data_IF_657705514871
#
_entry.id   IF_657705514871
#
_cell.length_a   1.000
_cell.length_b   1.000
_cell.length_c   1.000
_cell.angle_alpha   90.00
_cell.angle_beta   90.00
_cell.angle_gamma   90.00
#
_symmetry.space_group_name_H-M   'P 1'
#
loop_
_entity.id
_entity.type
_entity.pdbx_description
1 polymer ?
#
# COMPACT_ATOMS: atom_id res chain seq x y z
N UNK A 1 -29.37 7.76 -82.23
CA UNK A 1 -28.20 7.39 -80.97
C UNK A 1 -27.52 8.86 -80.24
N UNK A 2 -27.67 9.59 -79.68
CA UNK A 2 -26.63 10.49 -79.50
C UNK A 2 -25.35 10.63 -78.95
N UNK A 3 -24.35 11.10 -80.03
CA UNK A 3 -23.29 11.47 -79.00
C UNK A 3 -22.83 13.09 -78.69
N UNK A 4 -22.89 13.25 -77.12
CA UNK A 4 -22.59 14.41 -76.14
C UNK A 4 -20.86 14.39 -76.53
N UNK A 5 -20.32 15.51 -77.05
CA UNK A 5 -20.20 16.52 -76.42
C UNK A 5 -18.99 16.34 -74.96
N UNK A 6 -18.04 17.24 -75.21
CA UNK A 6 -16.82 17.26 -74.60
C UNK A 6 -16.92 18.74 -73.65
N UNK A 7 -16.95 18.78 -72.26
CA UNK A 7 -16.61 20.05 -71.57
C UNK A 7 -15.13 19.64 -70.53
N UNK A 8 -14.45 20.50 -70.59
CA UNK A 8 -13.29 20.58 -69.23
C UNK A 8 -14.03 21.58 -68.66
N UNK A 9 -13.97 21.14 -67.37
CA UNK A 9 -13.30 22.16 -66.41
C UNK A 9 -12.31 21.80 -64.90
N UNK A 10 -11.66 22.79 -64.49
CA UNK A 10 -10.90 22.22 -63.50
C UNK A 10 -11.48 22.47 -62.01
N UNK A 11 -10.61 22.05 -61.23
CA UNK A 11 -10.17 22.35 -59.61
C UNK A 11 -10.61 21.64 -59.01
N UNK A 12 -9.64 21.01 -58.07
CA UNK A 12 -9.57 20.74 -56.02
C UNK A 12 -9.28 19.64 -55.91
N UNK A 13 -7.86 19.39 -55.90
CA UNK A 13 -7.23 18.94 -54.53
C UNK A 13 -7.54 18.47 -53.60
N UNK A 14 -6.35 17.03 -53.68
CA UNK A 14 -6.19 16.79 -52.33
C UNK A 14 -5.38 15.91 -52.34
N UNK A 15 -4.12 15.80 -51.27
CA UNK A 15 -2.96 15.18 -50.46
C UNK A 15 -2.80 13.83 -51.41
N UNK A 16 -1.65 13.60 -51.56
CA UNK A 16 -1.01 12.17 -51.46
C UNK A 16 0.39 11.80 -50.88
N UNK A 17 0.10 12.14 -49.81
CA UNK A 17 1.67 11.73 -49.26
C UNK A 17 1.74 10.60 -48.21
N UNK A 18 2.21 9.43 -49.40
CA UNK A 18 2.64 8.16 -48.47
C UNK A 18 4.09 9.15 -46.92
N UNK A 19 3.99 8.32 -45.82
CA UNK A 19 5.07 9.10 -44.98
C UNK A 19 4.34 7.98 -43.90
N UNK A 20 5.59 6.75 -43.71
CA UNK A 20 5.86 5.41 -43.05
C UNK A 20 6.25 5.82 -41.58
N UNK A 21 5.56 5.55 -40.73
CA UNK A 21 6.12 4.98 -39.49
C UNK A 21 5.40 5.00 -37.74
N UNK A 22 5.43 3.71 -37.52
CA UNK A 22 5.49 3.39 -36.06
C UNK A 22 3.71 3.77 -35.81
N UNK A 23 3.04 2.69 -35.43
CA UNK A 23 2.31 2.40 -34.36
C UNK A 23 2.81 1.94 -33.38
N UNK A 24 3.14 2.71 -32.61
CA UNK A 24 3.69 2.58 -31.04
C UNK A 24 2.21 1.86 -30.57
N UNK A 25 1.77 0.95 -30.11
CA UNK A 25 0.72 0.11 -29.50
C UNK A 25 0.82 0.15 -28.00
N UNK A 26 0.39 1.18 -28.06
CA UNK A 26 0.42 1.41 -25.88
C UNK A 26 -0.60 0.16 -25.52
N UNK A 27 0.53 -1.16 -25.40
CA UNK A 27 0.33 -1.90 -24.53
C UNK A 27 0.32 -1.53 -23.12
N UNK A 28 -0.89 -1.13 -22.44
CA UNK A 28 -0.91 -0.88 -21.19
C UNK A 28 -0.81 -2.62 -20.66
N UNK A 29 0.38 -2.41 -20.68
CA UNK A 29 0.52 -4.22 -19.65
C UNK A 29 -0.06 -3.67 -17.85
N UNK A 30 -1.32 -4.46 -17.43
CA UNK A 30 -1.42 -4.13 -16.47
C UNK A 30 -0.06 -3.68 -15.05
N UNK A 31 0.03 -3.03 -14.84
CA UNK A 31 0.92 -2.50 -13.96
C UNK A 31 0.24 -3.04 -12.67
N UNK A 32 0.47 -4.44 -12.12
CA UNK A 32 0.24 -5.06 -10.74
C UNK A 32 0.22 -4.07 -9.64
N UNK A 33 -0.56 -3.62 -9.26
CA UNK A 33 -0.91 -2.48 -8.42
C UNK A 33 -0.41 -2.63 -6.82
N UNK A 34 0.76 -3.81 -6.52
CA UNK A 34 1.73 -3.46 -5.31
C UNK A 34 2.74 -3.42 -5.66
N UNK A 35 2.58 -1.99 -5.29
CA UNK A 35 3.69 -1.02 -4.94
C UNK A 35 4.31 -1.23 -3.87
N UNK A 36 5.32 -2.58 -3.38
CA UNK A 36 5.84 -2.67 -2.39
C UNK A 36 6.09 -1.35 -1.45
N UNK A 37 5.38 -1.00 0.13
CA UNK A 37 5.44 0.28 0.73
C UNK A 37 7.12 0.54 0.80
N UNK A 38 8.21 -0.49 0.73
CA UNK A 38 9.62 -0.04 0.19
C UNK A 38 9.45 0.57 -1.09
N UNK A 39 9.37 0.52 -1.94
CA UNK A 39 10.06 1.11 -3.12
C UNK A 39 9.49 2.71 -3.51
N UNK A 40 8.33 3.18 -2.90
CA UNK A 40 8.08 4.52 -2.71
C UNK A 40 9.26 4.91 -1.85
N UNK A 41 9.10 4.25 -0.58
CA UNK A 41 10.29 4.83 0.51
C UNK A 41 11.55 4.80 -0.25
N UNK A 42 11.97 3.85 -1.03
CA UNK A 42 13.41 4.24 -1.64
C UNK A 42 13.37 5.35 -2.46
N UNK A 43 12.48 5.94 -3.36
CA UNK A 43 12.99 6.99 -4.22
C UNK A 43 12.98 8.01 -3.16
N UNK A 44 12.74 8.72 -2.28
CA UNK A 44 12.32 9.23 -1.53
C UNK A 44 13.84 9.74 0.44
N UNK A 45 14.29 8.08 0.05
CA UNK A 45 15.46 8.03 0.57
C UNK A 45 17.19 7.83 0.40
N UNK A 46 17.29 8.27 -0.73
CA UNK A 46 18.05 7.71 -1.15
C UNK A 46 19.75 8.25 -0.63
N UNK A 47 20.08 7.06 0.39
CA UNK A 47 21.31 7.24 1.35
C UNK A 47 22.43 7.43 -0.01
N UNK A 48 23.70 8.22 0.67
CA UNK A 48 24.76 7.70 0.06
C UNK A 48 25.49 6.58 0.39
N UNK A 49 26.84 6.57 -0.57
CA UNK A 49 27.10 5.47 -0.19
C UNK A 49 28.63 5.38 0.39
N UNK A 50 28.92 6.73 1.30
CA UNK A 50 29.36 7.23 2.25
C UNK A 50 28.28 6.70 3.62
N UNK A 51 27.25 6.76 3.50
CA UNK A 51 26.13 6.54 4.52
C UNK A 51 25.90 5.20 5.39
N UNK A 52 26.24 4.10 4.03
CA UNK A 52 26.31 3.04 3.86
C UNK A 52 27.42 2.20 4.64
N UNK A 53 28.21 2.72 3.76
CA UNK A 53 29.63 2.21 4.45
C UNK A 53 30.11 2.51 5.94
N UNK A 54 29.49 3.86 6.08
CA UNK A 54 29.36 4.50 7.95
C UNK A 54 28.61 3.45 8.69
N UNK A 55 27.31 2.79 7.93
CA UNK A 55 26.52 2.25 8.90
C UNK A 55 26.84 0.52 8.80
N UNK A 56 27.15 0.07 7.91
CA UNK A 56 27.80 -1.54 7.66
C UNK A 56 29.09 -1.66 8.41
N UNK A 57 30.36 -0.64 8.45
CA UNK A 57 31.00 -0.62 8.99
C UNK A 57 32.32 -1.40 7.80
N UNK A 58 31.77 -1.35 6.56
CA UNK A 58 32.74 -2.03 5.19
C UNK A 58 32.58 -1.09 4.46
N UNK A 59 33.37 -1.17 3.24
CA UNK A 59 33.24 -0.67 1.79
C UNK A 59 32.15 -1.30 1.49
N UNK A 60 31.47 -0.95 0.52
CA UNK A 60 30.40 -0.57 -0.58
C UNK A 60 31.03 -1.91 -1.13
N UNK A 61 32.21 -2.37 -1.90
CA UNK A 61 32.41 -3.18 -2.79
C UNK A 61 32.82 -4.47 -1.76
N UNK A 62 33.32 -4.41 -0.92
CA UNK A 62 33.50 -5.51 0.09
C UNK A 62 31.55 -6.16 0.44
N UNK A 63 31.12 -5.26 0.92
CA UNK A 63 29.68 -5.72 1.25
C UNK A 63 29.27 -6.55 0.00
N UNK A 64 29.10 -5.91 -1.28
CA UNK A 64 28.29 -5.87 -2.42
C UNK A 64 28.92 -7.86 -3.12
N UNK A 65 30.06 -8.43 -2.55
CA UNK A 65 31.12 -9.70 -2.78
C UNK A 65 30.65 -10.12 -2.02
N UNK A 66 30.69 -9.94 -0.03
CA UNK A 66 29.90 -10.85 0.89
C UNK A 66 28.41 -11.31 0.16
N UNK A 67 27.68 -10.21 -0.14
CA UNK A 67 26.39 -10.37 -0.37
C UNK A 67 26.01 -11.47 -1.43
N UNK A 68 27.09 -11.06 -2.80
CA UNK A 68 27.64 -12.09 -4.04
C UNK A 68 27.86 -13.60 -3.49
N UNK A 69 28.73 -13.84 -2.56
CA UNK A 69 29.15 -14.60 -2.18
C UNK A 69 28.29 -15.82 -1.27
N UNK A 70 27.58 -15.24 -0.52
CA UNK A 70 26.26 -15.76 0.30
C UNK A 70 25.28 -16.32 -0.82
N UNK A 71 24.90 -15.25 -2.16
CA UNK A 71 24.03 -15.56 -2.58
C UNK A 71 24.43 -16.64 -3.94
N UNK A 72 25.69 -17.05 -4.12
CA UNK A 72 26.07 -18.15 -4.51
C UNK A 72 26.06 -19.42 -3.90
N UNK A 73 26.22 -19.41 -2.53
CA UNK A 73 26.07 -20.12 -1.87
C UNK A 73 24.50 -21.18 -1.48
N UNK A 74 23.53 -19.88 -1.61
CA UNK A 74 22.54 -20.50 -2.01
C UNK A 74 21.57 -20.52 -2.87
N UNK A 75 22.63 -20.30 -3.94
CA UNK A 75 22.01 -20.86 -5.17
C UNK A 75 22.65 -22.26 -5.82
N UNK A 76 21.40 -22.82 -5.02
CA UNK A 76 22.07 -24.67 -5.44
C UNK A 76 22.13 -24.83 -6.16
N UNK A 77 21.04 -24.68 -7.31
CA UNK A 77 21.02 -24.96 -8.99
C UNK A 77 22.24 -24.24 -9.94
N UNK A 78 22.43 -23.08 -9.43
CA UNK A 78 23.49 -22.50 -10.38
C UNK A 78 22.25 -22.18 -11.58
N UNK A 79 20.95 -21.81 -11.16
CA UNK A 79 20.01 -21.09 -11.97
C UNK A 79 20.12 -19.30 -12.29
N UNK A 80 21.13 -18.65 -11.54
CA UNK A 80 21.01 -17.63 -11.47
C UNK A 80 19.96 -16.66 -10.57
N UNK A 81 18.99 -17.80 -9.60
CA UNK A 81 18.17 -17.06 -9.16
C UNK A 81 17.95 -18.00 -7.33
N UNK A 82 17.92 -17.32 -6.26
CA UNK A 82 17.29 -17.82 -5.54
C UNK A 82 15.55 -17.99 -5.02
N UNK A 83 14.93 -18.87 -4.66
CA UNK A 83 13.66 -19.12 -4.37
C UNK A 83 13.25 -18.25 -2.58
N UNK A 84 12.18 -17.80 -2.70
CA UNK A 84 11.51 -16.80 -1.50
C UNK A 84 12.33 -17.99 -0.39
N UNK A 85 12.21 -18.89 0.36
CA UNK A 85 12.45 -19.51 1.33
C UNK A 85 14.34 -19.44 1.59
N UNK A 86 14.83 -19.78 -0.13
CA UNK A 86 16.94 -19.69 0.13
C UNK A 86 16.59 -17.68 0.74
N UNK A 87 15.87 -17.18 -0.24
CA UNK A 87 16.21 -15.37 0.51
C UNK A 87 15.97 -15.67 2.13
N UNK A 88 15.10 -16.30 2.67
CA UNK A 88 14.51 -15.94 3.93
C UNK A 88 15.92 -16.81 4.74
N UNK A 89 16.26 -17.80 4.47
CA UNK A 89 17.70 -18.24 5.44
C UNK A 89 19.01 -17.38 5.18
N UNK A 90 19.05 -16.61 3.84
CA UNK A 90 20.47 -16.34 3.43
C UNK A 90 20.03 -14.61 4.05
N UNK A 91 19.18 -14.15 4.61
CA UNK A 91 19.19 -12.62 5.13
C UNK A 91 19.20 -13.02 6.36
N UNK A 92 18.77 -14.32 7.34
CA UNK A 92 19.33 -14.25 8.60
C UNK A 92 20.49 -15.11 8.86
N UNK A 93 21.22 -15.99 8.09
CA UNK A 93 22.81 -16.00 7.63
C UNK A 93 23.91 -15.03 7.60
N UNK A 94 23.30 -13.89 7.19
CA UNK A 94 24.51 -12.50 7.24
C UNK A 94 24.44 -11.73 8.20
N UNK A 95 23.45 -12.41 9.59
CA UNK A 95 23.62 -11.83 10.72
C UNK A 95 23.82 -10.26 10.25
N UNK A 96 22.94 -9.69 9.71
CA UNK A 96 22.88 -8.06 9.54
C UNK A 96 21.77 -7.45 10.48
N UNK A 97 21.34 -8.59 11.45
CA UNK A 97 20.58 -7.77 12.68
C UNK A 97 18.82 -7.91 12.28
N UNK A 98 18.76 -8.18 10.86
CA UNK A 98 17.23 -8.25 10.39
C UNK A 98 16.26 -8.66 11.45
N UNK A 99 15.29 -8.18 11.90
CA UNK A 99 13.84 -8.55 12.49
C UNK A 99 13.26 -9.57 11.73
N UNK A 100 12.58 -10.64 12.46
CA UNK A 100 11.98 -11.68 11.60
C UNK A 100 10.49 -10.72 10.92
N UNK A 101 9.84 -9.99 11.62
CA UNK A 101 9.18 -9.23 10.74
C UNK A 101 9.53 -8.19 9.87
N UNK A 102 10.97 -7.87 9.95
CA UNK A 102 11.49 -6.63 8.72
C UNK A 102 11.85 -8.51 7.12
N UNK A 103 11.74 -9.05 7.63
CA UNK A 103 12.41 -10.28 6.90
C UNK A 103 10.82 -11.08 6.44
N UNK A 104 9.94 -10.61 7.47
CA UNK A 104 8.80 -11.53 6.77
C UNK A 104 7.98 -10.12 5.97
N UNK A 105 8.01 -9.40 6.21
CA UNK A 105 7.52 -7.80 5.35
C UNK A 105 8.12 -7.75 4.23
N UNK A 106 9.66 -8.19 4.22
CA UNK A 106 10.32 -8.10 2.34
C UNK A 106 9.48 -9.46 1.93
N UNK A 107 9.19 -10.68 2.74
CA UNK A 107 8.36 -11.58 1.66
C UNK A 107 7.58 -11.21 1.40
N UNK A 108 6.46 -10.71 1.85
CA UNK A 108 5.23 -10.44 1.56
C UNK A 108 5.39 -9.51 -0.11
N UNK A 109 6.46 -8.57 0.05
CA UNK A 109 6.22 -7.47 -1.28
C UNK A 109 6.82 -8.87 -2.37
N UNK A 110 7.21 -10.01 -2.30
CA UNK A 110 7.77 -10.76 -3.09
C UNK A 110 6.81 -12.05 -3.74
N UNK A 111 5.45 -11.94 -3.94
CA UNK A 111 4.84 -12.79 -4.40
C UNK A 111 5.07 -13.16 -5.65
N UNK A 112 5.70 -14.39 -6.61
CA UNK A 112 5.90 -14.80 -7.33
C UNK A 112 6.78 -16.31 -7.81
N UNK A 113 6.46 -17.09 -8.08
CA UNK A 113 7.01 -18.44 -8.46
C UNK A 113 8.27 -18.67 -8.97
N UNK A 114 9.26 -17.72 -10.06
CA UNK A 114 9.98 -17.83 -10.87
C UNK A 114 11.24 -17.09 -10.22
N UNK A 115 11.72 -17.41 -8.62
CA UNK A 115 13.08 -17.04 -7.99
C UNK A 115 13.53 -15.59 -8.65
N UNK A 116 14.51 -15.47 -7.53
CA UNK A 116 15.11 -13.86 -7.75
C UNK A 116 16.55 -13.80 -7.74
N UNK A 117 16.69 -13.52 -9.48
CA UNK A 117 18.02 -12.84 -9.52
C UNK A 117 18.59 -12.37 -8.75
N UNK A 118 19.75 -12.19 -8.45
CA UNK A 118 20.98 -11.75 -8.01
C UNK A 118 20.72 -10.19 -7.57
N UNK A 119 20.39 -9.76 -8.84
CA UNK A 119 19.94 -7.86 -8.94
C UNK A 119 18.68 -7.41 -8.14
N UNK A 120 17.91 -8.74 -8.20
CA UNK A 120 16.47 -8.08 -7.44
C UNK A 120 16.86 -8.53 -5.81
N UNK A 121 17.49 -9.17 -5.85
CA UNK A 121 17.83 -9.69 -4.07
C UNK A 121 19.15 -8.47 -3.81
N UNK A 122 19.65 -8.28 -4.23
CA UNK A 122 20.51 -6.87 -4.48
C UNK A 122 20.03 -5.27 -3.98
N UNK A 123 19.08 -5.08 -4.75
CA UNK A 123 18.01 -4.20 -4.74
C UNK A 123 17.14 -3.81 -3.57
N UNK A 124 16.37 -5.76 -2.89
CA UNK A 124 15.45 -5.92 -1.83
C UNK A 124 16.62 -5.39 -0.60
N UNK A 125 18.03 -6.01 -0.57
CA UNK A 125 19.03 -6.17 0.27
C UNK A 125 19.28 -4.42 0.92
N UNK A 126 18.80 -3.54 -0.02
CA UNK A 126 19.67 -1.89 -0.13
C UNK A 126 17.97 -1.33 0.31
N UNK A 127 17.09 -1.43 -0.28
CA UNK A 127 16.07 -0.38 0.25
C UNK A 127 15.43 -1.19 1.76
N UNK A 128 15.55 -2.57 2.13
CA UNK A 128 15.83 -2.69 3.39
C UNK A 128 16.69 -2.07 4.90
N UNK A 129 18.07 -1.75 4.03
CA UNK A 129 18.75 -0.94 4.96
C UNK A 129 18.63 0.40 4.46
N UNK A 130 18.55 1.33 3.72
CA UNK A 130 18.13 2.66 3.62
C UNK A 130 16.94 2.66 4.57
N UNK A 131 15.54 1.63 5.06
CA UNK A 131 14.77 2.07 5.91
C UNK A 131 15.50 1.56 7.13
N UNK A 132 16.35 0.90 7.68
CA UNK A 132 16.91 0.69 8.81
C UNK A 132 18.42 1.81 8.69
N UNK A 133 18.68 2.87 8.11
CA UNK A 133 19.62 3.79 7.96
C UNK A 133 19.09 4.87 8.35
N UNK A 134 17.42 5.38 7.85
CA UNK A 134 16.75 6.04 8.12
C UNK A 134 16.37 6.38 9.58
N UNK A 135 15.73 4.91 10.16
CA UNK A 135 15.47 4.78 11.58
C UNK A 135 16.45 5.26 12.27
N UNK A 136 17.79 4.91 12.37
CA UNK A 136 18.64 4.93 13.03
C UNK A 136 19.23 6.26 12.69
N UNK A 137 19.03 7.19 12.09
CA UNK A 137 19.29 8.74 11.81
C UNK A 137 18.29 9.47 12.23
N UNK A 138 16.80 9.01 12.95
CA UNK A 138 16.16 9.70 13.53
C UNK A 138 15.03 10.51 12.38
N UNK A 139 15.19 9.62 11.54
CA UNK A 139 14.07 10.72 10.41
C UNK A 139 12.91 10.38 10.88
N UNK A 140 12.43 11.31 11.13
CA UNK A 140 10.99 10.80 11.69
C UNK A 140 9.29 10.80 11.41
N UNK A 141 9.56 11.07 9.86
CA UNK A 141 8.90 10.82 8.56
C UNK A 141 8.40 9.54 8.70
N UNK A 142 9.46 8.35 9.18
CA UNK A 142 9.12 6.60 8.72
C UNK A 142 8.83 6.01 10.46
N UNK A 143 9.36 7.09 11.51
CA UNK A 143 8.69 6.76 12.81
C UNK A 143 7.16 6.71 12.90
N UNK A 144 6.71 7.93 12.28
CA UNK A 144 4.87 8.14 11.79
C UNK A 144 4.48 7.44 10.47
N UNK A 145 5.52 6.38 9.68
CA UNK A 145 4.55 5.24 8.94
C UNK A 145 5.03 3.79 9.70
N UNK A 146 5.96 3.50 10.32
CA UNK A 146 5.87 2.43 11.23
C UNK A 146 5.15 2.10 12.47
N UNK A 147 4.98 3.06 13.33
CA UNK A 147 3.99 3.14 13.87
C UNK A 147 2.85 3.68 13.54
N UNK A 148 2.46 3.89 12.49
CA UNK A 148 0.92 3.91 12.00
C UNK A 148 0.50 2.74 11.39
N UNK A 149 1.88 1.88 10.37
CA UNK A 149 1.83 0.47 10.25
C UNK A 149 1.23 -0.66 11.20
N UNK A 150 1.86 -0.41 12.35
CA UNK A 150 2.20 -0.80 13.13
C UNK A 150 0.65 -0.62 14.70
N UNK A 151 -0.06 0.04 14.42
CA UNK A 151 -1.13 0.71 14.59
C UNK A 151 -2.37 0.29 13.84
N UNK A 152 -2.24 0.69 12.36
CA UNK A 152 -2.89 0.00 11.66
C UNK A 152 -3.25 -1.44 11.61
N UNK A 153 -2.15 -2.27 11.57
CA UNK A 153 -2.01 -3.86 12.08
C UNK A 153 -2.66 -4.21 13.70
N UNK A 154 -2.51 -3.33 14.63
CA UNK A 154 -3.06 -3.63 15.41
C UNK A 154 -4.73 -3.57 15.67
N UNK A 155 -5.17 -2.19 14.90
CA UNK A 155 -6.57 -1.49 14.38
C UNK A 155 -7.29 -2.96 13.75
N UNK A 156 -6.95 -3.17 12.78
CA UNK A 156 -6.75 -4.46 12.04
C UNK A 156 -7.26 -5.86 12.89
N UNK A 157 -5.87 -5.83 13.48
CA UNK A 157 -6.36 -7.34 14.65
C UNK A 157 -7.59 -7.20 15.43
N UNK A 158 -7.91 -5.90 16.00
CA UNK A 158 -8.92 -5.96 17.15
C UNK A 158 -10.29 -5.78 16.06
N UNK A 159 -10.39 -5.35 14.91
CA UNK A 159 -11.34 -4.97 14.31
C UNK A 159 -11.86 -6.39 13.75
N UNK A 160 -10.88 -7.57 13.29
CA UNK A 160 -11.15 -8.91 12.99
C UNK A 160 -11.89 -9.72 14.10
N UNK A 161 -11.47 -9.34 15.30
CA UNK A 161 -12.31 -10.15 16.66
C UNK A 161 -13.53 -9.00 16.54
N UNK A 162 -13.74 -8.20 16.51
CA UNK A 162 -15.19 -7.40 16.22
C UNK A 162 -16.14 -7.35 15.63
N UNK A 163 -15.77 -8.40 14.48
CA UNK A 163 -16.43 -8.69 13.02
C UNK A 163 -17.96 -9.06 13.42
N UNK A 164 -18.38 -9.88 14.65
CA UNK A 164 -19.54 -10.44 15.14
C UNK A 164 -20.43 -8.89 15.21
N UNK A 165 -19.48 -7.88 15.66
CA UNK A 165 -20.16 -6.54 16.48
C UNK A 165 -20.81 -5.90 14.95
N UNK A 166 -19.90 -5.45 14.40
CA UNK A 166 -19.88 -4.82 13.11
C UNK A 166 -21.01 -5.53 12.10
N UNK A 167 -21.40 -6.60 11.80
CA UNK A 167 -22.46 -7.48 11.23
C UNK A 167 -23.81 -6.96 12.20
N UNK A 168 -23.92 -7.28 13.46
CA UNK A 168 -25.03 -6.65 14.46
C UNK A 168 -25.05 -5.18 13.99
N UNK A 169 -23.92 -4.16 13.93
CA UNK A 169 -24.35 -2.66 13.79
C UNK A 169 -24.91 -2.50 12.58
N UNK A 170 -24.42 -3.09 11.88
CA UNK A 170 -24.60 -2.94 10.26
C UNK A 170 -26.19 -3.66 10.10
N UNK A 171 -26.78 -4.72 10.71
CA UNK A 171 -28.03 -5.48 10.72
C UNK A 171 -28.69 -4.59 11.41
N UNK A 172 -28.65 -3.67 12.63
CA UNK A 172 -29.68 -2.69 13.82
C UNK A 172 -29.19 -1.54 12.93
N UNK A 173 -28.20 -0.48 12.22
CA UNK A 173 -28.63 0.45 11.48
C UNK A 173 -28.86 0.93 10.46
N UNK A 174 -28.65 -0.16 9.67
CA UNK A 174 -28.47 -0.42 8.20
C UNK A 174 -30.09 -0.15 7.93
N UNK A 175 -30.17 0.09 6.49
CA UNK A 175 -31.25 -0.03 5.42
C UNK A 175 -31.17 -1.51 5.48
N UNK A 176 -32.43 -2.16 4.46
CA UNK A 176 -32.56 -3.38 3.75
C UNK A 176 -31.44 -3.71 2.68
N UNK A 177 -30.93 -2.43 2.36
CA UNK A 177 -29.63 -2.98 1.38
C UNK A 177 -28.40 -3.04 2.13
N UNK A 178 -28.65 -3.07 3.55
CA UNK A 178 -27.24 -3.75 4.40
C UNK A 178 -25.76 -1.85 4.00
N UNK A 179 -26.72 -0.74 4.00
CA UNK A 179 -25.91 0.03 4.10
C UNK A 179 -26.52 1.08 5.60
N UNK A 180 -25.72 1.92 5.94
CA UNK A 180 -26.14 2.99 7.10
C UNK A 180 -25.51 3.84 6.26
N UNK A 181 -27.19 5.06 6.58
CA UNK A 181 -26.99 6.65 6.16
C UNK A 181 -25.33 7.05 6.98
N UNK A 182 -24.62 8.23 6.32
CA UNK A 182 -23.63 8.79 6.83
C UNK A 182 -23.77 9.89 7.80
N UNK A 183 -25.06 10.37 7.68
CA UNK A 183 -25.11 11.20 8.81
C UNK A 183 -26.25 10.57 9.83
N UNK A 184 -26.27 9.60 10.11
CA UNK A 184 -26.80 8.73 11.29
C UNK A 184 -25.37 8.04 12.21
N UNK A 185 -24.16 7.71 11.11
CA UNK A 185 -22.71 7.14 11.73
C UNK A 185 -22.38 8.46 12.32
N UNK A 186 -22.00 9.65 11.41
CA UNK A 186 -22.04 11.02 12.08
C UNK A 186 -22.56 11.54 13.52
N UNK A 187 -23.78 11.27 13.24
CA UNK A 187 -24.56 11.91 14.85
C UNK A 187 -24.01 10.61 15.98
N UNK A 188 -24.09 9.54 15.87
CA UNK A 188 -23.74 8.59 17.02
C UNK A 188 -22.04 9.09 16.77
N UNK A 189 -21.18 8.79 16.39
CA UNK A 189 -20.25 9.36 16.71
C UNK A 189 -19.62 10.24 17.34
N UNK A 190 -20.46 11.54 17.40
CA UNK A 190 -20.57 12.61 18.07
C UNK A 190 -20.94 11.90 19.77
N UNK A 191 -21.50 11.88 19.59
CA UNK A 191 -22.15 11.23 20.64
C UNK A 191 -21.17 10.35 21.51
N UNK A 192 -20.08 9.91 21.39
CA UNK A 192 -19.06 9.36 22.24
C UNK A 192 -18.42 10.08 22.72
N UNK A 193 -17.97 10.45 23.95
CA UNK A 193 -17.23 11.62 24.96
C UNK A 193 -15.90 11.20 24.32
N UNK A 194 -15.51 10.06 24.56
CA UNK A 194 -13.97 9.66 24.08
C UNK A 194 -13.50 10.39 22.64
N UNK A 195 -14.44 10.18 21.66
CA UNK A 195 -14.14 10.52 20.53
C UNK A 195 -13.94 12.38 19.96
N UNK A 196 -14.68 13.04 20.75
CA UNK A 196 -14.66 14.44 21.30
C UNK A 196 -13.33 15.33 21.53
N UNK A 197 -12.51 14.43 22.31
CA UNK A 197 -11.15 14.52 22.42
C UNK A 197 -10.42 14.80 21.14
N UNK A 198 -10.71 13.98 20.43
CA UNK A 198 -10.37 13.59 19.08
C UNK A 198 -10.68 14.40 17.53
N UNK A 199 -11.61 15.32 17.86
CA UNK A 199 -13.08 15.98 16.70
C UNK A 199 -12.17 15.99 14.67
N UNK A 200 -10.63 16.53 14.83
CA UNK A 200 -9.78 16.98 13.99
C UNK A 200 -9.81 15.51 13.03
N UNK A 201 -9.37 14.26 13.64
CA UNK A 201 -9.02 13.16 13.17
C UNK A 201 -10.53 12.64 12.70
N UNK A 202 -11.55 12.91 13.65
CA UNK A 202 -12.92 11.83 13.06
C UNK A 202 -13.64 13.17 11.93
N UNK A 203 -13.36 14.33 11.64
CA UNK A 203 -13.58 14.82 11.11
C UNK A 203 -12.73 14.88 9.35
N UNK A 204 -11.51 14.30 9.56
CA UNK A 204 -10.65 14.03 8.40
C UNK A 204 -11.13 12.73 7.95
N UNK A 205 -11.25 11.59 8.92
CA UNK A 205 -11.78 10.58 7.97
C UNK A 205 -13.37 10.23 8.02
N UNK A 206 -14.71 11.13 8.62
CA UNK A 206 -15.77 11.59 8.23
C UNK A 206 -15.58 12.42 6.60
N UNK A 207 -14.47 12.97 6.14
CA UNK A 207 -14.45 14.15 5.01
C UNK A 207 -13.96 12.97 4.16
N UNK A 208 -13.37 12.33 4.63
CA UNK A 208 -12.85 11.38 3.03
C UNK A 208 -14.30 10.24 2.76
N UNK A 209 -14.84 9.64 3.64
CA UNK A 209 -15.97 8.45 3.37
C UNK A 209 -17.25 9.87 2.50
N UNK A 210 -17.14 11.22 3.14
CA UNK A 210 -18.49 11.86 2.19
C UNK A 210 -18.23 11.77 1.06
N UNK A 211 -16.91 11.92 0.24
CA UNK A 211 -16.48 11.91 -1.22
C UNK A 211 -16.84 10.67 -1.86
N UNK A 212 -17.41 9.67 -1.13
CA UNK A 212 -17.50 8.33 -1.44
C UNK A 212 -19.19 8.41 -1.87
N UNK A 213 -20.07 8.82 -0.58
CA UNK A 213 -21.47 9.02 -0.85
C UNK A 213 -22.30 9.26 0.24
N UNK A 214 -23.61 8.90 0.16
CA UNK A 214 -24.87 9.47 1.38
C UNK A 214 -24.63 8.39 2.20
N UNK A 215 -24.45 7.00 2.14
CA UNK A 215 -24.64 5.82 2.58
C UNK A 215 -23.09 5.38 2.80
N UNK A 216 -23.01 4.25 3.90
CA UNK A 216 -21.95 3.46 3.91
C UNK A 216 -22.15 1.69 3.71
N UNK A 217 -21.34 1.27 3.37
CA UNK A 217 -21.14 -0.04 3.51
C UNK A 217 -20.26 -0.48 4.41
N UNK A 218 -20.94 -2.10 4.58
CA UNK A 218 -19.69 -2.75 5.66
C UNK A 218 -18.42 -2.66 5.23
N UNK A 219 -17.97 -2.85 3.96
CA UNK A 219 -16.15 -2.25 4.23
C UNK A 219 -15.62 -0.82 4.01
N UNK A 220 -16.64 0.03 3.67
CA UNK A 220 -16.17 1.71 3.96
C UNK A 220 -16.71 1.83 5.69
N UNK A 221 -17.63 1.32 6.30
CA UNK A 221 -17.48 1.33 7.89
C UNK A 221 -16.27 1.15 8.63
N UNK A 222 -15.96 -0.80 7.99
CA UNK A 222 -14.90 -1.04 9.00
C UNK A 222 -13.63 0.16 8.51
N UNK A 223 -13.34 0.30 7.60
CA UNK A 223 -12.31 1.58 6.95
C UNK A 223 -12.03 2.42 7.94
N UNK A 224 -13.71 2.91 8.08
CA UNK A 224 -13.64 4.56 9.02
C UNK A 224 -13.40 3.91 10.59
N UNK A 225 -13.77 3.05 10.92
CA UNK A 225 -13.50 2.47 12.13
C UNK A 225 -11.88 2.19 12.45
N UNK A 226 -11.19 1.65 11.76
CA UNK A 226 -9.77 1.65 11.42
C UNK A 226 -8.87 2.80 11.97
N UNK A 227 -9.70 3.79 11.08
CA UNK A 227 -8.95 4.94 10.58
C UNK A 227 -8.80 5.98 11.94
N UNK A 228 -10.25 5.89 12.84
CA UNK A 228 -10.31 6.21 13.69
C UNK A 228 -9.54 5.81 14.73
N UNK A 229 -9.42 4.34 15.04
CA UNK A 229 -8.71 4.01 16.16
C UNK A 229 -6.63 3.76 16.12
N UNK A 230 -6.61 4.15 14.76
CA UNK A 230 -5.04 4.55 14.41
C UNK A 230 -5.28 6.35 14.88
N UNK A 231 -5.69 6.89 14.79
CA UNK A 231 -5.44 8.53 15.01
C UNK A 231 -4.93 8.69 16.88
N UNK A 232 -4.62 7.99 17.13
CA UNK A 232 -3.93 7.67 18.82
C UNK A 232 -5.16 8.33 19.48
N UNK A 233 -6.10 7.88 19.25
CA UNK A 233 -7.66 7.78 19.80
C UNK A 233 -7.78 6.53 20.89
N UNK A 234 -7.47 6.86 22.50
CA UNK A 234 -7.34 5.68 22.99
C UNK A 234 -8.34 4.55 23.33
N UNK A 235 -9.37 4.76 22.74
CA UNK A 235 -10.45 4.13 21.94
C UNK A 235 -10.58 2.75 21.15
N UNK A 236 -10.86 1.76 21.80
CA UNK A 236 -10.60 0.35 21.08
C UNK A 236 -12.03 0.45 20.21
N UNK A 237 -11.90 -0.24 18.78
CA UNK A 237 -12.84 -0.63 18.17
C UNK A 237 -14.30 -0.67 18.82
N UNK A 238 -13.79 -1.85 19.65
CA UNK A 238 -15.28 -2.82 20.31
C UNK A 238 -15.47 -1.29 20.94
N UNK A 239 -15.21 -0.85 21.69
CA UNK A 239 -16.07 0.46 22.39
C UNK A 239 -16.68 1.21 21.69
N UNK A 240 -15.87 2.07 20.41
CA UNK A 240 -17.19 2.81 19.45
C UNK A 240 -18.31 1.60 18.98
N UNK A 241 -18.30 0.54 18.78
CA UNK A 241 -19.49 -0.32 18.06
C UNK A 241 -20.18 -0.71 19.30
N UNK A 242 -20.04 -0.75 20.88
CA UNK A 242 -21.11 -1.13 21.89
C UNK A 242 -21.82 0.40 21.98
N UNK A 243 -21.09 1.35 21.95
CA UNK A 243 -21.47 2.56 21.68
C UNK A 243 -22.49 2.80 21.21
N UNK A 244 -22.37 2.52 19.81
CA UNK A 244 -23.54 2.62 18.25
C UNK A 244 -24.09 1.66 18.87
N UNK A 245 -24.61 0.76 19.12
CA UNK A 245 -25.54 -0.14 19.63
C UNK A 245 -26.52 0.37 21.00
N UNK A 246 -25.92 0.91 21.33
CA UNK A 246 -26.47 1.37 22.76
C UNK A 246 -26.96 2.54 22.50
N UNK A 247 -26.19 3.87 21.75
CA UNK A 247 -27.49 5.00 21.34
C UNK A 247 -28.47 4.56 20.07
N UNK A 248 -28.17 3.82 19.58
CA UNK A 248 -29.78 2.89 18.58
C UNK A 248 -31.18 2.68 19.52
N UNK A 249 -30.48 2.20 20.90
CA UNK A 249 -31.34 1.39 22.08
C UNK A 249 -32.14 2.73 22.75
N UNK A 250 -31.51 3.64 22.76
CA UNK A 250 -31.72 4.77 23.39
C UNK A 250 -33.36 5.38 22.88
N UNK A 251 -34.37 5.46 23.24
CA UNK A 251 -35.26 6.17 22.70
C UNK A 251 -35.07 7.76 22.70
N UNK A 252 -35.55 8.02 21.52
CA UNK A 252 -35.57 9.42 20.87
C UNK A 252 -36.24 10.49 21.92
#
# INVERSE_FOLDING_TARGET
MRQGRTERTDVLRCAGASGEGGVSGCARTARSGRMSVYAAASEANRFTAEELEEFLGVERAQFEKEIRAAFDEHDTDNDGKVTADQVRVLLQDMDFGFSEKTVASMMEGIAGDDGFAFRNFLTLVYDVLGVEIAMAKGNTSLQRSHTQGARRGKAVADMLQCMPLIDRVMKTLGSEEGKIPLSLIVDYLNRIPELKKHDAALRASIKTIRNAGESVDEHTFSELLIDIACEDVAVSVQTILESLLKFHQEPQ
#
